data_IF_215389751338
#
_entry.id   IF_215389751338
#
_cell.length_a   1.000
_cell.length_b   1.000
_cell.length_c   1.000
_cell.angle_alpha   90.00
_cell.angle_beta   90.00
_cell.angle_gamma   90.00
#
_symmetry.space_group_name_H-M   'P 1'
#
loop_
_entity.id
_entity.type
_entity.pdbx_description
1 polymer ?
#
# COMPACT_ATOMS: atom_id res chain seq x y z
N UNK A 1 -9.61 -18.00 38.42
CA UNK A 1 -9.33 -16.27 37.52
C UNK A 1 -8.19 -16.83 36.77
N UNK A 2 -6.86 -17.57 36.60
CA UNK A 2 -6.14 -17.26 35.63
C UNK A 2 -6.58 -18.08 34.31
N UNK A 3 -7.39 -19.18 34.18
CA UNK A 3 -7.52 -20.21 33.20
C UNK A 3 -8.85 -18.96 32.34
N UNK A 4 -9.62 -18.36 33.26
CA UNK A 4 -10.38 -16.99 32.06
C UNK A 4 -9.57 -16.12 31.75
N UNK A 5 -8.40 -15.39 32.14
CA UNK A 5 -7.43 -14.60 31.55
C UNK A 5 -7.21 -15.21 29.94
N UNK A 6 -6.95 -16.78 30.55
CA UNK A 6 -5.69 -17.66 29.61
C UNK A 6 -6.95 -17.92 28.03
N UNK A 7 -7.92 -18.07 28.64
CA UNK A 7 -9.48 -18.25 27.76
C UNK A 7 -9.64 -16.89 26.96
N UNK A 8 -9.63 -15.89 27.65
CA UNK A 8 -9.76 -14.61 26.77
C UNK A 8 -9.06 -13.88 26.37
N UNK A 9 -7.38 -14.53 26.86
CA UNK A 9 -6.40 -14.32 25.53
C UNK A 9 -5.99 -15.09 24.20
N UNK A 10 -6.76 -16.20 24.40
CA UNK A 10 -6.56 -16.91 23.03
C UNK A 10 -7.99 -16.82 22.38
N UNK A 11 -9.37 -16.48 22.61
CA UNK A 11 -10.40 -16.04 22.46
C UNK A 11 -9.76 -14.89 21.10
N UNK A 12 -9.16 -13.97 22.18
CA UNK A 12 -9.25 -12.63 21.79
C UNK A 12 -7.95 -12.82 20.29
N UNK A 13 -6.98 -13.91 20.93
CA UNK A 13 -6.18 -14.23 19.40
C UNK A 13 -6.63 -14.44 17.73
N UNK A 14 -7.24 -15.58 18.82
CA UNK A 14 -8.69 -16.08 17.34
C UNK A 14 -9.20 -15.39 16.32
N UNK A 15 -10.21 -14.19 17.16
CA UNK A 15 -10.52 -13.40 16.97
C UNK A 15 -9.66 -12.39 15.89
N UNK A 16 -8.69 -11.82 16.47
CA UNK A 16 -7.79 -10.98 15.31
C UNK A 16 -7.21 -11.86 13.99
N UNK A 17 -6.70 -13.22 14.53
CA UNK A 17 -6.46 -13.89 13.03
C UNK A 17 -7.36 -13.89 11.86
N UNK A 18 -8.79 -14.18 12.52
CA UNK A 18 -9.73 -14.43 11.79
C UNK A 18 -10.29 -12.88 10.99
N UNK A 19 -9.56 -11.84 11.66
CA UNK A 19 -9.69 -10.49 11.25
C UNK A 19 -8.93 -10.41 9.69
N UNK A 20 -7.61 -10.22 10.42
CA UNK A 20 -6.53 -10.04 9.58
C UNK A 20 -7.00 -11.04 8.17
N UNK A 21 -7.12 -12.21 8.50
CA UNK A 21 -7.49 -13.00 6.85
C UNK A 21 -8.89 -12.72 6.31
N UNK A 22 -10.17 -12.36 7.06
CA UNK A 22 -11.16 -11.20 6.82
C UNK A 22 -10.64 -10.20 5.71
N UNK A 23 -9.61 -9.64 6.41
CA UNK A 23 -9.05 -8.23 5.44
C UNK A 23 -7.92 -8.44 4.71
N UNK A 24 -7.40 -9.54 4.84
CA UNK A 24 -6.69 -10.14 3.32
C UNK A 24 -7.51 -10.50 2.37
N UNK A 25 -8.60 -11.40 2.88
CA UNK A 25 -9.52 -12.12 1.78
C UNK A 25 -10.40 -11.06 0.72
N UNK A 26 -10.36 -9.62 1.29
CA UNK A 26 -11.05 -9.04 0.78
C UNK A 26 -10.06 -7.93 0.12
N UNK A 27 -9.52 -7.58 0.51
CA UNK A 27 -8.15 -6.88 -0.40
C UNK A 27 -7.83 -7.48 -1.67
N UNK A 28 -7.19 -8.86 -1.72
CA UNK A 28 -7.28 -9.49 -2.47
C UNK A 28 -8.26 -9.88 -3.67
N UNK A 29 -9.64 -9.82 -3.26
CA UNK A 29 -10.60 -9.83 -4.14
C UNK A 29 -10.95 -8.40 -4.91
N UNK A 30 -10.48 -7.24 -4.50
CA UNK A 30 -10.41 -6.35 -5.15
C UNK A 30 -9.34 -5.65 -6.33
N UNK A 31 -7.73 -6.81 -5.58
CA UNK A 31 -6.68 -6.57 -6.52
C UNK A 31 -7.08 -7.71 -7.72
N UNK A 32 -7.77 -8.87 -7.54
CA UNK A 32 -8.36 -9.57 -8.35
C UNK A 32 -9.14 -9.28 -9.95
N UNK A 33 -10.08 -8.08 -8.99
CA UNK A 33 -11.11 -7.72 -9.74
C UNK A 33 -10.34 -6.61 -10.85
N UNK A 34 -9.22 -5.85 -10.16
CA UNK A 34 -8.43 -4.40 -10.54
C UNK A 34 -7.43 -5.34 -11.73
N UNK A 35 -7.42 -6.79 -11.64
CA UNK A 35 -6.41 -7.06 -12.71
C UNK A 35 -7.11 -7.84 -13.90
N UNK A 36 -8.39 -8.24 -13.75
CA UNK A 36 -9.26 -8.64 -14.54
C UNK A 36 -9.97 -7.06 -15.29
N UNK A 37 -9.76 -6.03 -15.18
CA UNK A 37 -10.51 -4.94 -15.83
C UNK A 37 -8.63 -4.64 -16.28
N UNK A 38 -7.66 -4.86 -15.97
CA UNK A 38 -6.78 -4.06 -16.18
C UNK A 38 -6.13 -3.02 -15.66
N UNK A 39 -6.45 -2.42 -14.65
CA UNK A 39 -6.40 -1.29 -13.50
C UNK A 39 -5.03 -1.80 -12.89
N UNK A 40 -4.72 -2.56 -12.20
CA UNK A 40 -3.97 -3.88 -11.73
C UNK A 40 -2.99 -4.28 -12.40
N UNK A 41 -1.78 -4.41 -12.04
CA UNK A 41 -0.13 -4.92 -12.90
C UNK A 41 -0.80 -6.67 -12.55
N UNK A 42 -0.47 -7.41 -13.34
CA UNK A 42 -0.46 -9.04 -13.04
C UNK A 42 0.48 -9.96 -12.16
N UNK A 43 0.28 -10.57 -11.25
CA UNK A 43 1.09 -11.22 -10.63
C UNK A 43 -0.15 -11.97 -9.50
N UNK A 44 0.32 -12.42 -8.20
CA UNK A 44 -0.50 -13.19 -7.29
C UNK A 44 -1.63 -11.98 -6.85
N UNK A 45 -2.68 -11.85 -6.39
CA UNK A 45 -4.09 -11.13 -5.72
C UNK A 45 -3.21 -11.42 -4.77
N UNK A 46 -2.61 -12.43 -3.96
CA UNK A 46 -2.62 -12.95 -2.58
C UNK A 46 -1.34 -12.16 -1.89
N UNK A 47 -0.40 -12.30 -2.25
CA UNK A 47 0.95 -11.43 -2.70
C UNK A 47 0.77 -10.08 -2.52
N UNK A 48 -0.06 -9.72 -3.13
CA UNK A 48 -0.03 -8.17 -3.38
C UNK A 48 -1.41 -7.48 -2.07
N UNK A 49 -2.05 -8.42 -1.89
CA UNK A 49 -2.73 -8.05 -0.98
C UNK A 49 -1.95 -8.00 0.11
N UNK A 50 -0.89 -9.04 0.36
CA UNK A 50 0.02 -8.85 1.68
C UNK A 50 0.94 -7.72 1.39
N UNK A 51 1.70 -7.73 0.57
CA UNK A 51 2.54 -6.34 0.48
C UNK A 51 1.94 -5.13 0.38
N UNK A 52 0.17 -5.02 0.38
CA UNK A 52 -0.54 -4.13 0.43
C UNK A 52 -0.96 -3.17 2.15
N UNK A 53 -0.91 -4.49 3.11
CA UNK A 53 -1.56 -4.56 3.98
C UNK A 53 -0.03 -4.42 5.29
N UNK A 54 0.64 -4.97 4.66
CA UNK A 54 2.13 -4.59 5.87
C UNK A 54 3.11 -2.76 5.40
N UNK A 55 2.60 -2.91 4.18
CA UNK A 55 3.35 -0.98 4.11
C UNK A 55 1.81 -0.24 4.64
N UNK A 56 0.92 -0.68 4.55
CA UNK A 56 -0.42 0.15 5.33
C UNK A 56 -0.51 -0.17 7.31
N UNK A 57 0.60 -1.04 7.58
CA UNK A 57 0.44 -2.15 8.87
C UNK A 57 0.18 -0.84 9.82
N UNK A 58 1.06 0.03 10.19
CA UNK A 58 1.28 1.51 10.81
C UNK A 58 0.05 2.07 10.92
N UNK A 59 -0.55 2.25 10.09
CA UNK A 59 -2.02 3.38 9.80
C UNK A 59 -3.15 2.22 10.69
N UNK A 60 -3.23 0.98 10.08
CA UNK A 60 -3.95 -0.34 10.69
C UNK A 60 -4.22 -0.69 11.77
N UNK A 61 -2.86 -0.85 12.03
CA UNK A 61 -2.70 -1.43 13.84
C UNK A 61 -2.55 -0.27 14.92
N UNK A 62 -3.70 0.08 15.61
CA UNK A 62 -3.85 0.82 17.05
C UNK A 62 -2.26 0.96 17.72
N UNK A 63 -1.96 -0.45 18.00
CA UNK A 63 -0.25 -0.02 18.61
C UNK A 63 0.96 0.05 17.94
N UNK A 64 0.45 0.47 16.39
CA UNK A 64 2.14 1.70 15.75
C UNK A 64 1.97 2.98 15.41
N UNK A 65 0.43 3.21 16.04
CA UNK A 65 0.05 4.73 14.87
C UNK A 65 1.01 5.51 15.81
N UNK A 66 1.58 5.25 16.81
CA UNK A 66 2.40 6.34 17.87
C UNK A 66 4.16 5.95 17.50
N UNK A 67 4.57 5.55 16.38
CA UNK A 67 5.86 4.49 16.72
C UNK A 67 6.86 5.50 16.18
N UNK A 68 6.09 6.57 14.96
CA UNK A 68 7.60 6.82 13.76
C UNK A 68 7.89 8.43 14.25
N UNK A 69 8.43 9.04 13.96
CA UNK A 69 8.91 10.61 14.11
C UNK A 69 9.01 11.19 12.59
N UNK A 70 9.30 10.06 11.20
CA UNK A 70 9.08 10.28 9.62
C UNK A 70 8.64 9.31 9.68
N UNK A 71 7.27 9.37 9.45
CA UNK A 71 5.90 8.85 8.83
C UNK A 71 5.41 9.55 8.25
N UNK A 72 5.67 8.61 6.67
CA UNK A 72 4.61 9.38 5.39
C UNK A 72 3.40 9.83 5.86
N UNK A 73 2.50 11.01 5.30
CA UNK A 73 1.10 10.51 5.79
C UNK A 73 0.47 9.52 4.92
N UNK A 74 -0.77 9.23 5.56
CA UNK A 74 -1.97 8.06 5.03
C UNK A 74 -1.69 8.41 3.82
N UNK A 75 -2.03 9.78 3.02
CA UNK A 75 -2.11 9.57 1.42
C UNK A 75 -0.92 9.30 0.66
N UNK A 76 0.16 9.86 1.31
CA UNK A 76 1.81 9.73 0.65
C UNK A 76 1.71 8.15 0.55
N UNK A 77 1.47 7.40 1.78
CA UNK A 77 1.34 6.06 1.68
C UNK A 77 0.56 5.05 0.83
N UNK A 78 -0.41 5.64 0.91
CA UNK A 78 -1.94 5.35 -0.53
C UNK A 78 -1.20 5.91 -1.41
N UNK A 79 -0.73 6.93 -2.15
CA UNK A 79 -0.55 6.91 -3.38
C UNK A 79 0.90 6.48 -4.25
N UNK A 80 2.03 5.87 -2.88
CA UNK A 80 2.67 4.82 -3.30
C UNK A 80 2.13 3.49 -3.37
N UNK A 81 1.73 3.03 -2.58
CA UNK A 81 0.94 1.59 -2.79
C UNK A 81 -0.03 1.71 -4.00
N UNK A 82 -0.60 2.63 -4.50
CA UNK A 82 -1.21 2.95 -5.40
C UNK A 82 -0.44 2.81 -6.94
N UNK A 83 0.87 3.20 -7.09
CA UNK A 83 1.39 3.16 -7.80
C UNK A 83 2.03 2.11 -8.35
N UNK A 84 2.55 1.64 -6.84
CA UNK A 84 2.79 -0.07 -7.05
C UNK A 84 2.24 -0.73 -7.63
N UNK A 85 0.94 -0.49 -7.31
CA UNK A 85 -0.15 -1.58 -7.98
C UNK A 85 -0.71 -1.41 -9.38
N UNK A 86 -0.73 -0.45 -9.51
CA UNK A 86 -1.21 0.21 -10.99
C UNK A 86 -0.53 -0.81 -12.24
N UNK A 87 -1.30 -0.82 -13.31
CA UNK A 87 -0.39 -1.46 -14.16
C UNK A 87 0.13 -0.25 -14.79
N UNK A 88 1.51 -0.39 -15.85
CA UNK A 88 1.89 1.14 -16.31
C UNK A 88 1.40 0.84 -17.45
N UNK A 89 0.48 -0.03 -17.84
CA UNK A 89 -0.05 0.05 -19.47
C UNK A 89 -1.46 1.20 -18.87
N UNK A 90 -2.34 1.19 -18.15
CA UNK A 90 -3.42 1.79 -17.79
C UNK A 90 -2.93 2.82 -17.40
N UNK A 91 -2.11 3.08 -16.69
CA UNK A 91 -1.09 4.35 -16.43
C UNK A 91 -0.61 4.82 -17.72
N UNK A 92 -1.89 6.01 -18.34
CA UNK A 92 -1.16 6.53 -19.34
C UNK A 92 0.11 6.99 -19.69
N UNK A 93 0.78 7.42 -20.71
CA UNK A 93 1.98 8.09 -20.47
C UNK A 93 2.34 9.16 -19.75
N UNK A 94 3.11 8.87 -18.39
CA UNK A 94 3.60 10.16 -17.72
C UNK A 94 4.36 10.96 -18.40
N UNK A 95 3.63 12.38 -18.31
CA UNK A 95 4.39 13.39 -18.90
C UNK A 95 5.71 13.63 -18.57
N UNK A 96 6.26 13.91 -19.77
CA UNK A 96 7.69 13.66 -20.06
C UNK A 96 8.74 14.50 -20.14
N UNK A 97 7.76 15.96 -19.07
CA UNK A 97 8.34 17.47 -19.04
C UNK A 97 9.01 17.66 -17.65
N UNK A 98 9.88 17.05 -17.25
CA UNK A 98 10.53 17.87 -16.34
C UNK A 98 12.12 17.20 -16.39
N UNK A 99 12.49 16.45 -17.84
CA UNK A 99 14.28 16.81 -17.85
C UNK A 99 15.24 17.88 -18.89
N UNK A 100 13.68 18.65 -19.41
CA UNK A 100 14.51 19.63 -20.44
C UNK A 100 14.36 21.59 -20.08
N UNK A 101 14.35 21.40 -18.89
CA UNK A 101 14.40 22.65 -18.29
C UNK A 101 15.60 23.09 -17.66
N UNK A 102 16.84 22.22 -17.66
CA UNK A 102 18.31 22.63 -17.39
C UNK A 102 18.79 22.96 -18.38
N UNK A 103 18.86 22.20 -19.75
CA UNK A 103 19.17 22.42 -21.25
C UNK A 103 19.39 23.87 -21.50
N UNK A 104 18.05 24.43 -21.23
CA UNK A 104 17.81 26.01 -22.01
C UNK A 104 18.14 26.82 -21.11
N UNK A 105 18.59 26.87 -20.16
CA UNK A 105 19.20 27.79 -19.25
C UNK A 105 20.66 28.24 -19.64
N UNK A 106 21.40 27.28 -19.98
CA UNK A 106 23.02 26.91 -20.10
C UNK A 106 23.47 27.63 -21.44
N UNK A 107 22.48 28.23 -22.10
CA UNK A 107 22.44 28.74 -23.45
C UNK A 107 22.50 30.13 -23.42
N UNK A 108 21.56 30.62 -22.51
CA UNK A 108 21.73 32.27 -22.90
C UNK A 108 22.66 32.98 -21.66
N UNK A 109 23.42 32.30 -21.61
CA UNK A 109 24.78 32.87 -20.37
C UNK A 109 25.85 33.33 -20.89
N UNK A 110 26.25 33.17 -22.44
CA UNK A 110 26.96 33.75 -23.19
C UNK A 110 26.54 35.05 -24.34
N UNK A 111 26.39 35.67 -24.14
CA UNK A 111 26.69 37.21 -24.50
C UNK A 111 26.64 38.42 -23.80
#
# INVERSE_FOLDING_TARGET
MHELVVAAGQANWLASLSHADRLRGVVRSIIAAGQVSGEFRGGSPMALACCLLDAMDAYLSPSRVKATALRPTFDEMMRFCAGALCNAAFAGPAPHQLINVQASMRYRSAC
#
